data_IF_101223545321
#
_entry.id   IF_101223545321
#
_cell.length_a   1.000
_cell.length_b   1.000
_cell.length_c   1.000
_cell.angle_alpha   90.00
_cell.angle_beta   90.00
_cell.angle_gamma   90.00
#
_symmetry.space_group_name_H-M   'P 1'
#
loop_
_entity.id
_entity.type
_entity.pdbx_description
1 polymer ?
#
# COMPACT_ATOMS: atom_id res chain seq x y z
N UNK A 1 -2.52 6.80 7.86
CA UNK A 1 -2.82 5.10 7.69
C UNK A 1 -1.93 4.87 6.40
N UNK A 2 -0.96 3.81 6.25
CA UNK A 2 -0.77 2.99 5.09
C UNK A 2 -0.84 1.99 4.24
N UNK A 3 -0.65 1.75 3.31
CA UNK A 3 -1.38 0.66 2.38
C UNK A 3 -0.65 -0.65 3.33
N UNK A 4 0.44 -0.86 3.71
CA UNK A 4 0.98 -1.82 4.60
C UNK A 4 -0.53 -2.15 5.63
N UNK A 5 -0.12 -1.32 6.92
CA UNK A 5 -1.25 -0.84 8.06
C UNK A 5 -2.64 -1.32 7.73
N UNK A 6 -3.25 -0.92 6.39
CA UNK A 6 -4.06 -1.29 6.21
C UNK A 6 -4.60 -2.85 6.27
N UNK A 7 -3.65 -3.16 4.92
CA UNK A 7 -3.76 -4.69 4.79
C UNK A 7 -3.29 -5.56 6.19
N UNK A 8 -2.54 -5.21 7.16
CA UNK A 8 -2.46 -5.97 8.51
C UNK A 8 -3.44 -5.87 9.63
N UNK A 9 -3.98 -4.54 9.23
CA UNK A 9 -5.47 -4.14 10.71
C UNK A 9 -6.14 -5.21 9.70
N UNK A 10 -7.09 -5.54 8.39
CA UNK A 10 -8.06 -5.93 7.85
C UNK A 10 -7.98 -7.61 8.07
N UNK A 11 -6.27 -7.84 8.10
CA UNK A 11 -6.35 -9.22 8.04
C UNK A 11 -6.50 -9.69 9.50
N UNK A 12 -5.92 -8.83 10.26
CA UNK A 12 -5.58 -9.22 11.86
C UNK A 12 -7.12 -8.90 12.24
N UNK A 13 -8.19 -7.89 11.97
CA UNK A 13 -9.88 -8.26 12.18
C UNK A 13 -10.08 -9.57 11.46
N UNK A 14 -9.92 -9.83 11.04
CA UNK A 14 -10.55 -11.42 10.61
C UNK A 14 -9.90 -12.43 11.27
N UNK A 15 -8.79 -12.45 11.91
CA UNK A 15 -7.84 -13.67 12.19
C UNK A 15 -7.65 -13.95 11.23
N UNK A 16 -7.16 -13.58 10.30
CA UNK A 16 -6.11 -14.66 9.15
C UNK A 16 -4.77 -14.31 9.91
N UNK A 17 -3.86 -15.55 10.01
CA UNK A 17 -2.64 -15.65 9.59
C UNK A 17 -1.92 -14.81 8.27
N UNK A 18 -0.37 -14.25 8.20
CA UNK A 18 -0.02 -13.51 7.73
C UNK A 18 -0.07 -14.85 6.11
N UNK A 19 0.49 -16.13 6.41
CA UNK A 19 0.60 -17.17 5.44
C UNK A 19 -0.59 -17.48 4.91
N UNK A 20 -1.78 -17.49 5.08
CA UNK A 20 -3.27 -17.73 4.89
C UNK A 20 -3.68 -16.08 3.90
N UNK A 21 -3.14 -15.49 4.26
CA UNK A 21 -3.43 -14.15 2.78
C UNK A 21 -2.32 -14.28 2.18
N UNK A 22 -1.01 -13.97 2.16
CA UNK A 22 -0.02 -14.33 1.24
C UNK A 22 -0.71 -15.54 0.16
N UNK A 23 -0.76 -16.75 0.85
CA UNK A 23 -1.49 -17.87 -0.01
C UNK A 23 -2.28 -17.50 -0.86
N UNK A 24 -3.55 -16.70 -0.61
CA UNK A 24 -4.79 -16.41 -1.05
C UNK A 24 -4.26 -14.66 -2.30
N UNK A 25 -3.00 -14.42 -2.11
CA UNK A 25 -2.55 -13.82 -3.44
C UNK A 25 -1.47 -14.15 -4.01
N UNK A 26 -1.03 -15.02 -3.98
CA UNK A 26 -0.07 -16.07 -4.04
C UNK A 26 1.42 -15.54 -4.43
N UNK A 27 1.51 -15.12 -3.09
CA UNK A 27 3.38 -14.45 -2.67
C UNK A 27 3.77 -15.16 -1.61
N UNK A 28 4.68 -14.78 -1.51
CA UNK A 28 5.27 -15.79 -0.17
C UNK A 28 5.54 -14.94 1.08
N UNK A 29 5.32 -15.38 2.42
CA UNK A 29 4.94 -14.84 3.40
C UNK A 29 6.23 -13.64 4.01
N UNK A 30 7.09 -14.04 3.33
CA UNK A 30 8.13 -13.05 4.02
C UNK A 30 7.79 -11.64 3.09
N UNK A 31 8.02 -11.88 1.39
CA UNK A 31 7.27 -10.51 0.84
C UNK A 31 5.75 -9.92 1.62
N UNK A 32 5.07 -10.48 1.86
CA UNK A 32 3.87 -9.92 2.78
C UNK A 32 4.10 -9.31 4.26
N UNK A 33 5.32 -9.92 4.83
CA UNK A 33 5.52 -9.25 5.89
C UNK A 33 6.42 -7.64 5.16
N UNK A 34 6.71 -7.86 4.59
CA UNK A 34 7.79 -6.26 3.88
C UNK A 34 6.65 -5.42 3.54
N UNK A 35 5.74 -5.98 2.89
CA UNK A 35 4.38 -4.96 2.75
C UNK A 35 3.57 -4.43 3.26
N UNK A 36 3.33 -5.61 5.16
CA UNK A 36 2.44 -4.63 5.88
C UNK A 36 3.50 -3.69 6.78
N UNK A 37 5.19 -4.03 7.12
CA UNK A 37 6.03 -3.33 7.67
C UNK A 37 6.31 -1.64 6.63
N UNK A 38 5.67 -1.64 5.54
CA UNK A 38 6.16 -0.62 4.68
C UNK A 38 7.08 -0.98 3.78
N UNK A 39 8.04 -1.86 3.84
CA UNK A 39 9.83 -2.26 3.15
C UNK A 39 9.44 -2.32 1.77
N UNK A 40 8.27 -3.01 1.50
CA UNK A 40 7.81 -3.20 -0.22
C UNK A 40 6.28 -2.86 -0.20
N UNK A 41 6.30 -2.37 -1.67
CA UNK A 41 5.05 -2.04 -2.14
C UNK A 41 4.99 -2.81 -3.26
N UNK A 42 3.29 -3.83 -3.05
CA UNK A 42 2.71 -4.53 -4.16
C UNK A 42 2.63 -4.45 -5.36
N UNK A 43 2.78 -5.19 -6.40
CA UNK A 43 2.42 -5.11 -7.45
C UNK A 43 0.96 -4.25 -7.35
N UNK A 44 0.44 -3.32 -8.64
CA UNK A 44 -1.09 -2.64 -8.68
C UNK A 44 -1.59 -3.89 -8.87
N UNK A 45 -1.38 -4.80 -9.88
CA UNK A 45 -2.81 -5.76 -10.22
C UNK A 45 -2.78 -6.79 -8.50
N UNK A 46 -2.15 -6.96 -7.60
CA UNK A 46 -2.24 -7.69 -6.02
C UNK A 46 -4.12 -6.64 -5.00
N UNK A 47 -4.05 -5.27 -5.87
CA UNK A 47 -5.08 -4.14 -5.22
C UNK A 47 -6.20 -4.87 -5.30
N UNK A 48 -6.38 -5.16 -6.94
CA UNK A 48 -8.19 -5.96 -7.17
C UNK A 48 -8.33 -7.63 -6.00
N UNK A 49 -7.18 -8.33 -5.90
CA UNK A 49 -7.46 -9.72 -5.13
C UNK A 49 -7.64 -8.53 -3.58
N UNK A 50 -7.16 -8.05 -3.29
CA UNK A 50 -7.11 -7.68 -2.14
C UNK A 50 -8.17 -6.84 -1.87
N UNK A 51 -9.01 -6.35 -2.65
CA UNK A 51 -10.49 -5.43 -2.67
C UNK A 51 -11.45 -7.04 -2.54
N UNK A 52 -11.34 -7.94 -3.46
CA UNK A 52 -11.83 -9.03 -3.27
C UNK A 52 -12.22 -9.46 -1.92
N UNK A 53 -11.21 -10.16 -1.41
CA UNK A 53 -10.61 -10.83 -0.17
C UNK A 53 -11.68 -10.35 1.00
N UNK A 54 -11.28 -8.58 1.22
CA UNK A 54 -11.38 -7.66 2.23
C UNK A 54 -12.66 -7.47 2.30
N UNK A 55 -13.48 -7.59 0.84
CA UNK A 55 -14.82 -6.62 0.35
C UNK A 55 -14.75 -5.20 0.28
N UNK A 56 -13.61 -4.59 0.03
CA UNK A 56 -13.32 -3.42 0.64
C UNK A 56 -13.32 -2.73 -1.05
N UNK A 57 -14.11 -1.63 -1.14
CA UNK A 57 -13.75 -1.08 -2.94
C UNK A 57 -12.22 -0.86 -3.11
N UNK A 58 -12.09 -1.20 -4.41
CA UNK A 58 -10.61 -1.02 -4.88
C UNK A 58 -10.05 0.61 -4.45
N UNK A 59 -11.08 1.57 -4.92
CA UNK A 59 -10.05 2.80 -4.96
C UNK A 59 -9.70 3.02 -3.54
N UNK A 60 -9.89 2.32 -2.11
CA UNK A 60 -9.32 2.95 -1.45
C UNK A 60 -8.28 2.22 -0.87
N UNK A 61 -7.63 1.17 -1.75
CA UNK A 61 -6.59 0.58 -1.76
C UNK A 61 -5.91 1.04 -3.01
N UNK A 62 -6.31 1.53 -3.74
CA UNK A 62 -5.40 2.68 -4.96
C UNK A 62 -4.89 3.78 -4.87
N UNK A 63 -5.60 4.01 -4.04
CA UNK A 63 -5.33 5.69 -3.27
C UNK A 63 -4.44 5.38 -2.09
N UNK A 64 -4.25 4.67 -1.66
CA UNK A 64 -2.97 4.24 -0.38
C UNK A 64 -2.12 3.93 -1.39
N UNK A 65 -2.13 3.17 -2.36
CA UNK A 65 -1.43 2.73 -3.30
C UNK A 65 -0.06 3.81 -3.93
N UNK A 66 -1.07 4.87 -4.07
CA UNK A 66 -0.57 5.85 -5.25
C UNK A 66 0.17 6.68 -4.05
N UNK A 67 -0.33 7.02 -2.84
CA UNK A 67 0.26 8.02 -1.81
C UNK A 67 1.31 7.40 -1.48
N UNK A 68 1.33 6.13 -1.34
CA UNK A 68 3.05 5.32 -0.77
C UNK A 68 3.97 5.81 -2.26
N UNK A 69 3.58 5.71 -3.75
CA UNK A 69 4.44 6.03 -4.76
C UNK A 69 5.00 7.05 -4.83
N UNK A 70 3.88 8.31 -4.36
CA UNK A 70 4.78 9.88 -4.23
C UNK A 70 5.47 9.88 -2.86
N UNK A 71 5.12 9.27 -1.83
CA UNK A 71 6.07 9.20 -0.91
C UNK A 71 7.50 8.70 -1.09
N UNK A 72 7.84 7.44 -1.82
CA UNK A 72 8.90 7.18 -2.31
C UNK A 72 9.57 8.16 -3.29
N UNK A 73 8.51 8.92 -4.12
CA UNK A 73 9.59 9.66 -5.16
C UNK A 73 10.14 10.92 -4.23
N UNK A 74 9.07 11.19 -3.63
CA UNK A 74 9.57 12.87 -2.50
C UNK A 74 10.72 12.38 -1.46
N UNK A 75 11.32 11.05 -1.11
CA UNK A 75 11.80 10.73 -0.24
C UNK A 75 13.09 10.34 -1.03
N UNK A 76 13.15 9.80 -1.94
CA UNK A 76 14.47 9.42 -2.84
C UNK A 76 14.91 10.38 -3.69
N UNK A 77 14.24 11.55 -3.95
CA UNK A 77 14.36 12.55 -4.62
C UNK A 77 15.08 13.83 -4.06
N UNK A 78 16.39 14.67 -4.37
CA UNK A 78 16.97 15.58 -3.63
C UNK A 78 15.66 17.03 -3.97
N UNK A 79 15.06 16.72 -5.22
CA UNK A 79 13.82 18.03 -5.52
C UNK A 79 12.37 17.59 -5.27
N UNK A 80 12.47 16.29 -4.27
CA UNK A 80 11.15 16.10 -3.75
C UNK A 80 10.27 16.53 -3.15
N UNK A 81 11.06 17.52 -2.05
CA UNK A 81 10.38 18.64 -1.01
C UNK A 81 10.04 19.55 -2.00
N UNK A 82 10.88 20.20 -2.77
CA UNK A 82 10.43 21.42 -3.80
C UNK A 82 9.05 21.02 -4.65
N UNK A 83 9.55 19.67 -5.57
CA UNK A 83 8.53 19.85 -6.06
C UNK A 83 7.07 19.63 -5.15
N UNK A 84 7.03 19.23 -3.89
CA UNK A 84 5.49 19.03 -3.17
C UNK A 84 4.95 20.63 -2.83
N UNK A 85 6.21 21.32 -2.51
CA UNK A 85 5.70 22.54 -2.67
C UNK A 85 4.83 23.44 -3.69
N UNK A 86 6.14 23.15 -4.99
CA UNK A 86 5.61 23.59 -5.89
C UNK A 86 3.86 22.74 -6.11
N UNK A 87 3.54 22.00 -6.08
CA UNK A 87 2.03 20.96 -6.50
C UNK A 87 1.26 21.77 -5.70
N UNK A 88 1.39 22.14 -4.29
CA UNK A 88 0.39 22.90 -3.67
C UNK A 88 0.08 24.20 -3.58
N UNK A 89 1.17 24.90 -4.03
CA UNK A 89 1.00 26.08 -4.68
C UNK A 89 0.05 26.05 -6.24
N UNK A 90 0.08 25.45 -6.36
CA UNK A 90 -0.21 25.27 -8.25
C UNK A 90 -2.46 25.21 -7.68
N UNK A 91 -2.62 24.10 -6.94
CA UNK A 91 -4.00 24.00 -5.97
C UNK A 91 -4.66 24.98 -4.92
N UNK A 92 -3.81 25.93 -5.12
CA UNK A 92 -4.27 27.15 -3.96
C UNK A 92 -4.78 28.55 -5.11
#
# INVERSE_FOLDING_TARGET
MTLGQKIKELRECQGMLQKDLASRLGIGDTFLSKIETGQKLPKREYLKKLSEIFDIPLIEFETLWIASKINDIIKNEEAGQFALKHISKSNE
#
